data_IF_153811840192
#
_entry.id   IF_153811840192
#
_cell.length_a   1.000
_cell.length_b   1.000
_cell.length_c   1.000
_cell.angle_alpha   90.00
_cell.angle_beta   90.00
_cell.angle_gamma   90.00
#
_symmetry.space_group_name_H-M   'P 1'
#
loop_
_entity.id
_entity.type
_entity.pdbx_description
1 polymer ?
#
# COMPACT_ATOMS: atom_id res chain seq x y z
N UNK A 1 6.01 -5.50 -32.53
CA UNK A 1 5.92 -3.39 -31.31
C UNK A 1 5.02 -3.26 -31.14
N UNK A 2 3.89 -2.61 -32.13
CA UNK A 2 2.68 -2.07 -32.45
C UNK A 2 1.50 -2.64 -31.75
N UNK A 3 1.60 -3.95 -31.55
CA UNK A 3 0.65 -4.98 -30.76
C UNK A 3 0.65 -4.98 -29.42
N UNK A 4 1.83 -4.99 -29.03
CA UNK A 4 2.29 -5.12 -27.69
C UNK A 4 2.04 -3.67 -27.02
N UNK A 5 2.47 -3.20 -27.64
CA UNK A 5 2.47 -1.47 -27.04
C UNK A 5 0.62 -0.98 -27.05
N UNK A 6 -0.07 -1.28 -27.87
CA UNK A 6 -1.52 -1.46 -27.95
C UNK A 6 -2.63 -1.85 -26.88
N UNK A 7 -1.68 -2.78 -26.55
CA UNK A 7 -2.38 -4.14 -25.13
C UNK A 7 -1.93 -3.42 -24.30
N UNK A 8 -0.72 -3.22 -23.82
CA UNK A 8 -0.10 -2.54 -22.92
C UNK A 8 -0.92 -0.64 -22.40
N UNK A 9 -1.02 0.33 -23.66
CA UNK A 9 -2.24 1.58 -23.60
C UNK A 9 -3.84 0.99 -22.99
N UNK A 10 -4.26 -0.40 -23.34
CA UNK A 10 -5.37 -0.74 -23.19
C UNK A 10 -5.42 -1.18 -21.51
N UNK A 11 -4.80 -1.66 -21.34
CA UNK A 11 -4.62 -2.20 -20.12
C UNK A 11 -4.02 -0.93 -18.74
N UNK A 12 -3.16 -0.02 -18.71
CA UNK A 12 -2.93 0.88 -18.52
C UNK A 12 -4.63 1.52 -18.51
N UNK A 13 -5.42 2.08 -19.57
CA UNK A 13 -6.34 2.60 -19.93
C UNK A 13 -7.98 1.68 -18.72
N UNK A 14 -7.79 0.73 -18.51
CA UNK A 14 -8.67 0.23 -17.87
C UNK A 14 -8.00 0.01 -16.56
N UNK A 15 -7.23 -0.11 -15.95
CA UNK A 15 -6.21 0.34 -14.54
C UNK A 15 -6.89 1.56 -14.50
N UNK A 16 -6.72 2.42 -15.08
CA UNK A 16 -6.53 3.75 -14.35
C UNK A 16 -8.66 4.18 -14.48
N UNK A 17 -9.29 3.60 -15.59
CA UNK A 17 -10.75 3.96 -15.46
C UNK A 17 -11.57 2.71 -14.07
N UNK A 18 -10.72 1.71 -13.62
CA UNK A 18 -11.03 1.10 -12.67
C UNK A 18 -11.14 2.22 -11.21
N UNK A 19 -9.79 2.71 -11.10
CA UNK A 19 -9.77 3.98 -10.23
C UNK A 19 -10.75 4.77 -9.60
N UNK A 20 -11.24 5.51 -11.32
CA UNK A 20 -11.90 6.28 -11.04
C UNK A 20 -13.27 5.62 -10.42
N UNK A 21 -13.33 4.70 -11.41
CA UNK A 21 -15.29 4.46 -10.81
C UNK A 21 -14.87 3.76 -9.71
N UNK A 22 -14.29 2.46 -8.76
CA UNK A 22 -13.85 2.32 -7.40
C UNK A 22 -13.84 3.69 -6.79
N UNK A 23 -13.39 4.74 -6.82
CA UNK A 23 -13.31 6.03 -6.09
C UNK A 23 -15.31 6.85 -6.26
N UNK A 24 -15.81 6.65 -7.48
CA UNK A 24 -16.92 6.95 -7.31
C UNK A 24 -18.28 6.21 -6.36
N UNK A 25 -18.18 4.89 -6.71
CA UNK A 25 -19.16 4.04 -6.63
C UNK A 25 -18.53 2.78 -5.24
N UNK A 26 -17.30 2.57 -5.07
CA UNK A 26 -16.27 1.50 -4.31
C UNK A 26 -16.87 0.88 -5.21
N UNK A 27 -15.67 -0.77 -4.71
CA UNK A 27 -15.89 -1.80 -5.67
C UNK A 27 -17.12 -2.80 -5.61
N UNK A 28 -17.53 -3.09 -4.30
CA UNK A 28 -18.39 -4.01 -4.26
C UNK A 28 -19.53 -3.53 -5.45
N UNK A 29 -20.11 -2.20 -5.57
CA UNK A 29 -20.90 -1.58 -6.91
C UNK A 29 -20.80 -1.62 -8.24
N UNK A 30 -19.45 -1.64 -8.59
CA UNK A 30 -18.78 -1.81 -10.06
C UNK A 30 -18.75 -3.22 -10.45
N UNK A 31 -19.49 -2.84 -11.75
CA UNK A 31 -19.53 -3.75 -12.59
C UNK A 31 -18.53 -3.60 -13.73
N UNK A 32 -17.65 -4.65 -14.51
CA UNK A 32 -16.98 -4.61 -15.65
C UNK A 32 -17.28 -3.45 -16.56
N UNK A 33 -18.50 -3.41 -16.99
CA UNK A 33 -19.16 -2.81 -17.90
C UNK A 33 -18.84 -1.30 -17.63
N UNK A 34 -19.27 -0.68 -16.49
CA UNK A 34 -18.50 0.34 -15.82
C UNK A 34 -17.04 0.56 -16.33
N UNK A 35 -16.68 -0.20 -15.78
CA UNK A 35 -14.80 -0.09 -16.24
C UNK A 35 -14.16 0.06 -17.51
N UNK A 36 -15.34 -0.66 -18.68
CA UNK A 36 -15.01 -0.58 -19.90
C UNK A 36 -14.98 0.68 -20.44
N UNK A 37 -16.67 0.87 -19.86
CA UNK A 37 -17.34 2.44 -20.73
C UNK A 37 -16.55 3.37 -20.22
N UNK A 38 -15.86 3.82 -18.78
CA UNK A 38 -15.12 4.39 -18.14
C UNK A 38 -13.41 4.87 -19.17
N UNK A 39 -13.02 3.85 -19.88
CA UNK A 39 -11.75 3.66 -20.35
C UNK A 39 -12.47 3.57 -22.07
N UNK A 40 -13.14 3.64 -22.64
CA UNK A 40 -13.43 4.06 -24.00
C UNK A 40 -12.98 2.43 -24.55
N UNK A 41 -13.26 1.41 -24.21
CA UNK A 41 -13.13 0.19 -24.59
C UNK A 41 -14.36 -1.02 -24.34
N UNK A 42 -14.42 -1.73 -25.44
CA UNK A 42 -15.58 -2.56 -25.55
C UNK A 42 -15.94 -3.83 -24.40
N UNK A 43 -16.85 -4.07 -23.45
CA UNK A 43 -16.41 -5.08 -22.75
C UNK A 43 -15.19 -6.68 -23.17
N UNK A 44 -15.70 -6.90 -24.13
CA UNK A 44 -14.67 -8.32 -24.68
C UNK A 44 -12.85 -7.80 -24.70
N UNK A 45 -12.86 -6.80 -24.10
CA UNK A 45 -11.47 -6.02 -24.21
C UNK A 45 -10.90 -6.12 -22.88
N UNK A 46 -11.75 -6.12 -22.07
CA UNK A 46 -11.22 -6.22 -20.59
C UNK A 46 -10.85 -7.89 -20.02
N UNK A 47 -11.64 -8.96 -21.32
CA UNK A 47 -11.12 -10.27 -20.80
C UNK A 47 -9.97 -10.78 -21.16
N UNK A 48 -9.35 -9.60 -21.98
CA UNK A 48 -7.99 -10.28 -23.19
C UNK A 48 -6.81 -9.80 -22.12
N UNK A 49 -7.01 -9.23 -20.84
CA UNK A 49 -6.46 -8.53 -19.74
C UNK A 49 -6.41 -9.31 -18.57
N UNK A 50 -7.67 -8.80 -18.21
CA UNK A 50 -7.74 -9.79 -16.73
C UNK A 50 -8.87 -10.54 -17.31
N UNK A 51 -8.81 -11.57 -15.78
CA UNK A 51 -10.01 -12.31 -16.03
C UNK A 51 -11.22 -12.23 -15.00
N UNK A 52 -10.88 -11.11 -14.27
CA UNK A 52 -11.89 -10.48 -13.83
C UNK A 52 -11.92 -9.30 -12.63
N UNK A 53 -12.75 -8.71 -11.90
CA UNK A 53 -12.07 -7.91 -11.15
C UNK A 53 -11.26 -7.83 -9.98
N UNK A 54 -11.01 -8.75 -9.64
CA UNK A 54 -10.10 -9.66 -8.70
C UNK A 54 -8.63 -9.19 -9.22
N UNK A 55 -8.38 -10.09 -10.59
CA UNK A 55 -7.03 -9.79 -11.38
C UNK A 55 -6.82 -8.40 -11.81
N UNK A 56 -7.43 -7.63 -11.74
CA UNK A 56 -7.45 -6.13 -12.50
C UNK A 56 -6.82 -5.72 -10.69
N UNK A 57 -7.64 -6.13 -9.41
CA UNK A 57 -7.14 -5.47 -8.55
C UNK A 57 -5.88 -5.95 -8.08
N UNK A 58 -5.23 -7.05 -8.06
CA UNK A 58 -4.43 -7.53 -7.88
C UNK A 58 -3.00 -6.83 -8.81
N UNK A 59 -3.57 -6.61 -10.29
CA UNK A 59 -2.42 -5.87 -10.91
C UNK A 59 -2.17 -4.18 -10.54
N UNK A 60 -3.14 -3.79 -9.78
CA UNK A 60 -3.50 -2.31 -9.62
C UNK A 60 -1.88 -2.61 -7.68
N UNK A 61 -2.21 -3.70 -7.69
CA UNK A 61 -1.46 -4.20 -5.88
C UNK A 61 -0.41 -4.22 -6.84
N UNK A 62 0.06 -4.56 -7.24
CA UNK A 62 0.86 -4.62 -8.41
C UNK A 62 2.06 -3.46 -8.66
N UNK A 63 1.18 -2.53 -9.32
CA UNK A 63 1.96 -1.45 -9.34
C UNK A 63 2.23 -0.85 -8.38
N UNK A 64 1.14 -0.75 -7.07
CA UNK A 64 1.75 -0.55 -5.99
C UNK A 64 2.82 -0.65 -5.15
N UNK A 65 3.02 -2.36 -5.27
CA UNK A 65 4.25 -2.60 -4.75
C UNK A 65 5.58 -1.82 -5.56
N UNK A 66 5.28 -1.92 -7.34
CA UNK A 66 6.67 -2.14 -7.85
C UNK A 66 7.24 -0.18 -7.32
N UNK A 67 6.07 0.77 -6.88
CA UNK A 67 6.22 2.58 -6.58
C UNK A 67 7.17 1.76 -5.00
N UNK A 68 7.07 1.22 -4.35
CA UNK A 68 7.46 0.79 -3.05
C UNK A 68 8.99 0.36 -3.20
N UNK A 69 9.22 -0.66 -4.25
CA UNK A 69 10.44 -1.47 -5.00
C UNK A 69 11.44 -0.43 -5.12
N UNK A 70 10.91 0.39 -6.10
CA UNK A 70 12.04 1.78 -6.61
C UNK A 70 12.20 2.98 -5.68
N UNK A 71 11.49 2.89 -4.45
CA UNK A 71 11.67 4.08 -3.83
C UNK A 71 12.84 3.14 -2.58
N UNK A 72 13.32 1.90 -2.55
CA UNK A 72 13.64 1.29 -1.43
C UNK A 72 15.46 0.90 -2.38
N UNK A 73 14.92 1.04 -3.50
CA UNK A 73 16.10 0.82 -4.22
C UNK A 73 17.22 2.12 -4.98
N UNK A 74 16.44 3.39 -4.11
CA UNK A 74 17.10 4.40 -4.22
C UNK A 74 18.19 4.95 -3.29
N UNK A 75 19.39 5.51 -4.74
CA UNK A 75 20.54 6.09 -3.82
C UNK A 75 20.07 6.99 -2.54
N UNK A 76 21.11 6.52 -1.48
CA UNK A 76 20.73 7.07 -0.36
C UNK A 76 19.77 6.89 1.17
N UNK A 77 18.77 5.60 0.47
CA UNK A 77 18.21 5.04 1.37
C UNK A 77 18.67 4.66 2.45
N UNK A 78 17.91 4.81 3.49
CA UNK A 78 18.30 4.48 5.45
C UNK A 78 17.46 3.38 5.29
N UNK A 79 18.11 2.39 5.76
CA UNK A 79 17.78 1.11 6.53
C UNK A 79 17.74 0.70 8.03
N UNK A 80 18.15 1.31 8.37
CA UNK A 80 18.84 1.54 10.12
C UNK A 80 17.64 1.80 10.85
N UNK A 81 16.84 1.34 11.39
CA UNK A 81 15.87 1.68 12.33
C UNK A 81 16.36 2.08 13.92
N UNK A 82 17.51 2.43 14.23
CA UNK A 82 18.09 2.67 15.50
C UNK A 82 18.34 4.37 15.31
N UNK A 83 18.30 4.83 13.56
CA UNK A 83 18.20 6.20 13.24
C UNK A 83 17.24 6.87 13.50
N UNK A 84 16.24 7.60 14.31
CA UNK A 84 15.06 8.55 13.99
C UNK A 84 14.91 8.90 12.56
N UNK A 85 16.13 9.08 11.75
CA UNK A 85 15.59 10.19 10.34
C UNK A 85 14.68 9.14 9.58
N UNK A 86 15.58 7.71 9.75
CA UNK A 86 15.27 6.56 8.77
C UNK A 86 14.02 5.96 9.16
N UNK A 87 13.38 6.09 10.29
CA UNK A 87 12.11 5.83 10.79
C UNK A 87 10.82 6.79 10.59
N UNK A 88 11.34 7.91 10.12
CA UNK A 88 10.40 8.96 10.01
C UNK A 88 10.66 9.01 8.31
N UNK A 89 11.63 8.77 7.56
CA UNK A 89 11.99 9.00 5.86
C UNK A 89 10.77 7.76 5.55
N UNK A 90 10.46 6.44 6.24
CA UNK A 90 9.54 5.16 5.87
C UNK A 90 8.38 5.74 6.46
N UNK A 91 8.10 6.33 7.26
CA UNK A 91 6.85 6.32 7.36
C UNK A 91 6.04 7.74 6.38
N UNK A 92 6.67 9.26 6.01
CA UNK A 92 6.52 9.85 5.01
C UNK A 92 5.75 9.23 4.15
N UNK A 93 6.84 8.10 3.50
CA UNK A 93 6.96 7.44 2.52
C UNK A 93 5.70 6.74 2.50
N UNK A 94 5.50 5.86 3.60
CA UNK A 94 4.56 5.19 3.58
C UNK A 94 2.76 6.24 3.67
N UNK A 95 2.89 7.21 4.46
CA UNK A 95 1.85 8.22 4.30
C UNK A 95 1.53 8.87 2.75
N UNK A 96 2.76 9.10 2.11
CA UNK A 96 2.22 9.69 0.85
C UNK A 96 1.74 8.50 -0.09
N UNK A 97 2.28 7.22 -0.22
CA UNK A 97 1.52 5.88 -1.03
C UNK A 97 0.25 5.69 -0.28
N UNK A 98 0.11 5.83 1.25
CA UNK A 98 -0.93 5.28 1.76
C UNK A 98 -2.22 6.49 0.83
N UNK A 99 -1.88 8.12 0.61
CA UNK A 99 -3.16 8.43 -0.29
C UNK A 99 -3.14 8.77 -1.05
N UNK A 100 -1.78 8.03 -2.39
CA UNK A 100 -1.57 8.07 -3.81
C UNK A 100 -2.50 7.01 -3.92
N UNK A 101 -2.61 5.84 -3.25
CA UNK A 101 -3.34 4.32 -3.61
C UNK A 101 -4.15 4.49 -2.61
N UNK A 102 -5.34 4.99 -2.22
CA UNK A 102 -5.95 5.32 -1.31
C UNK A 102 -7.53 4.79 -1.32
N UNK A 103 -7.85 4.69 -3.01
CA UNK A 103 -8.83 4.29 -3.66
C UNK A 103 -8.57 2.62 -4.19
N UNK A 104 -7.41 2.15 -4.27
CA UNK A 104 -6.80 0.81 -4.43
C UNK A 104 -6.67 0.05 -2.64
N UNK A 105 -6.52 0.68 -1.81
CA UNK A 105 -6.76 0.23 -0.30
C UNK A 105 -8.12 -0.18 0.08
N UNK A 106 -8.82 0.65 -0.33
CA UNK A 106 -10.03 0.88 -0.18
C UNK A 106 -11.01 0.12 -1.32
N UNK A 107 -10.57 -0.60 -1.93
CA UNK A 107 -10.95 -1.87 -3.15
C UNK A 107 -10.59 -2.89 -2.30
N UNK A 108 -8.94 -3.32 -1.82
CA UNK A 108 -8.65 -4.33 -1.79
C UNK A 108 -9.60 -4.58 -0.47
N UNK A 109 -9.82 -3.64 0.41
CA UNK A 109 -10.82 -4.13 1.46
C UNK A 109 -11.95 -4.73 1.40
N UNK A 110 -12.61 -4.10 0.81
CA UNK A 110 -14.08 -4.50 0.06
C UNK A 110 -14.05 -6.02 -0.39
N UNK A 111 -13.11 -6.04 -1.55
CA UNK A 111 -12.66 -6.95 -1.96
C UNK A 111 -12.65 -8.06 -0.99
N UNK A 112 -12.24 -8.24 0.02
CA UNK A 112 -11.34 -9.40 1.00
C UNK A 112 -12.76 -9.91 1.69
N UNK A 113 -13.75 -8.64 2.31
CA UNK A 113 -14.79 -8.80 2.87
C UNK A 113 -16.05 -9.72 2.13
N UNK A 114 -15.71 -10.37 0.66
CA UNK A 114 -16.69 -10.55 -0.15
C UNK A 114 -16.22 -12.38 -0.63
N UNK A 115 -14.42 -11.97 -0.56
CA UNK A 115 -14.16 -13.19 -1.04
C UNK A 115 -12.85 -13.46 -0.44
N UNK A 116 -12.98 -14.84 0.42
CA UNK A 116 -11.76 -15.61 1.14
C UNK A 116 -10.50 -15.68 0.46
N UNK A 117 -10.90 -16.17 -0.72
CA UNK A 117 -9.64 -16.34 -1.58
C UNK A 117 -8.43 -14.80 -1.87
N UNK A 118 -9.32 -13.62 -2.46
CA UNK A 118 -8.69 -12.50 -1.65
C UNK A 118 -8.15 -11.89 -1.01
N UNK A 119 -8.67 -12.25 0.43
CA UNK A 119 -8.13 -11.72 1.55
C UNK A 119 -7.06 -12.76 1.85
N UNK A 120 -6.74 -13.81 1.36
CA UNK A 120 -5.63 -14.23 1.56
C UNK A 120 -4.34 -13.93 0.69
N UNK A 121 -4.64 -12.97 -0.59
CA UNK A 121 -3.91 -12.25 -1.45
C UNK A 121 -3.26 -11.11 -0.49
N UNK A 122 -4.54 -10.51 0.21
CA UNK A 122 -4.08 -9.29 0.62
C UNK A 122 -3.07 -9.15 1.88
N UNK A 123 -3.28 -10.58 2.70
CA UNK A 123 -2.92 -11.12 3.76
C UNK A 123 -1.79 -11.36 3.38
N UNK A 124 -1.30 -12.19 2.05
CA UNK A 124 0.25 -12.47 1.28
C UNK A 124 1.00 -10.86 1.27
N UNK A 125 -0.01 -10.22 0.45
CA UNK A 125 0.56 -9.44 -0.32
C UNK A 125 1.30 -7.94 1.56
N UNK A 126 0.52 -7.68 2.53
CA UNK A 126 0.93 -6.90 3.21
C UNK A 126 2.09 -7.75 3.98
N UNK A 127 2.06 -8.94 4.08
CA UNK A 127 3.04 -9.59 4.59
C UNK A 127 4.39 -9.28 3.78
N UNK A 128 4.75 -9.43 2.36
CA UNK A 128 5.74 -8.76 1.78
C UNK A 128 6.11 -7.88 1.72
N UNK A 129 5.15 -6.58 1.92
CA UNK A 129 5.72 -5.29 2.37
C UNK A 129 6.41 -5.02 4.10
N UNK A 130 6.41 -5.96 4.76
CA UNK A 130 6.80 -6.21 6.18
C UNK A 130 7.77 -6.45 5.83
N UNK A 131 8.06 -8.04 5.30
CA UNK A 131 9.43 -8.78 5.08
C UNK A 131 10.67 -8.07 4.36
N UNK A 132 10.85 -6.81 3.66
CA UNK A 132 11.53 -6.36 3.31
C UNK A 132 12.17 -5.42 4.06
N UNK A 133 11.23 -4.80 5.30
CA UNK A 133 11.65 -4.33 6.37
C UNK A 133 12.82 -5.35 7.71
N UNK A 134 12.35 -6.27 7.33
CA UNK A 134 13.21 -6.91 8.45
C UNK A 134 14.77 -7.02 8.94
N UNK A 135 15.13 -6.61 8.01
CA UNK A 135 16.76 -6.26 8.06
C UNK A 135 16.88 -4.79 8.25
N UNK A 136 16.00 -3.75 8.21
CA UNK A 136 16.31 -2.77 8.76
C UNK A 136 15.76 -2.85 10.81
N UNK A 137 14.90 -3.63 10.82
CA UNK A 137 14.89 -3.76 12.53
C UNK A 137 15.64 -4.65 12.98
N UNK A 138 16.51 -5.47 12.68
CA UNK A 138 17.62 -6.30 12.84
C UNK A 138 18.85 -5.26 13.40
N UNK A 139 19.10 -3.87 12.94
CA UNK A 139 19.81 -3.32 13.39
C UNK A 139 19.40 -3.22 14.79
N UNK A 140 18.08 -3.06 15.18
CA UNK A 140 17.75 -2.16 16.28
C UNK A 140 18.30 -3.60 17.51
N UNK A 141 18.10 -4.45 17.18
CA UNK A 141 18.34 -5.49 18.41
C UNK A 141 19.97 -5.78 17.89
N UNK A 142 20.72 -5.89 17.03
CA UNK A 142 22.23 -5.39 17.00
C UNK A 142 22.78 -4.59 17.66
N UNK A 143 22.70 -3.09 17.91
CA UNK A 143 22.60 -1.90 18.73
C UNK A 143 21.94 -2.33 20.50
N UNK A 144 21.80 -3.65 20.54
CA UNK A 144 21.27 -3.59 21.92
C UNK A 144 20.01 -3.29 22.71
N UNK A 145 19.02 -2.89 21.46
CA UNK A 145 17.92 -2.20 21.47
C UNK A 145 16.89 -3.36 21.78
N UNK A 146 15.72 -3.19 22.56
CA UNK A 146 14.29 -3.96 23.07
C UNK A 146 13.24 -3.87 22.22
N UNK A 147 13.23 -4.85 21.01
CA UNK A 147 11.93 -4.82 20.47
C UNK A 147 10.91 -5.41 21.24
N UNK A 148 9.83 -4.91 21.07
CA UNK A 148 8.67 -5.08 22.16
C UNK A 148 8.11 -6.51 21.57
N UNK A 149 8.79 -7.81 20.42
CA UNK A 149 8.46 -8.84 20.20
C UNK A 149 9.31 -9.42 19.56
N UNK A 150 9.36 -10.40 18.49
CA UNK A 150 9.81 -10.64 17.86
C UNK A 150 9.57 -9.59 16.36
N UNK A 151 10.66 -9.46 15.40
CA UNK A 151 11.00 -8.83 14.52
C UNK A 151 9.63 -8.73 13.84
N UNK A 152 9.39 -9.84 13.04
CA UNK A 152 7.95 -9.88 12.49
C UNK A 152 6.82 -8.89 12.96
N UNK A 153 6.71 -9.68 14.09
CA UNK A 153 5.42 -9.05 15.00
C UNK A 153 5.72 -7.81 15.52
N UNK A 154 6.94 -7.30 15.81
CA UNK A 154 7.08 -5.82 15.92
C UNK A 154 6.71 -4.64 14.66
N UNK A 155 7.27 -5.05 13.58
CA UNK A 155 6.65 -4.61 12.24
C UNK A 155 5.23 -4.90 11.88
N UNK A 156 4.70 -5.62 12.31
CA UNK A 156 3.62 -5.87 11.65
C UNK A 156 2.64 -5.12 12.71
N UNK A 157 2.72 -5.15 14.06
CA UNK A 157 2.44 -3.78 14.97
C UNK A 157 2.17 -2.14 14.49
N UNK A 158 3.78 -2.03 14.76
CA UNK A 158 3.72 -1.15 13.62
C UNK A 158 3.27 -0.32 12.51
N UNK A 159 2.95 -1.83 11.44
CA UNK A 159 2.62 -1.46 9.87
C UNK A 159 0.75 -1.49 10.26
N UNK A 160 0.21 -2.04 11.06
CA UNK A 160 -1.04 -2.59 11.20
C UNK A 160 -1.41 -0.59 12.03
N UNK A 161 -0.76 -0.82 13.01
CA UNK A 161 -1.02 1.13 13.76
C UNK A 161 -1.30 2.19 12.67
N UNK A 162 -0.23 2.54 11.95
CA UNK A 162 -0.14 3.53 10.82
C UNK A 162 -1.06 2.99 9.88
N UNK A 163 -0.95 2.18 9.64
CA UNK A 163 -2.38 1.55 8.34
C UNK A 163 -3.73 2.26 8.79
N UNK A 164 -4.61 1.57 10.36
CA UNK A 164 -5.53 1.79 10.77
C UNK A 164 -5.65 3.10 11.29
N UNK A 165 -4.74 3.95 11.54
CA UNK A 165 -4.39 5.63 11.96
C UNK A 165 -5.14 5.78 10.68
N UNK A 166 -3.87 5.73 9.45
CA UNK A 166 -4.44 6.77 8.22
C UNK A 166 -6.25 6.37 7.63
N UNK A 167 -6.29 4.84 8.10
CA UNK A 167 -7.43 4.78 7.47
C UNK A 167 -8.77 5.20 8.13
N UNK A 168 -8.50 5.46 9.53
CA UNK A 168 -9.67 6.31 10.31
C UNK A 168 -9.57 7.84 10.26
N UNK A 169 -8.60 8.62 9.91
CA UNK A 169 -8.21 9.71 9.51
C UNK A 169 -8.87 10.20 8.15
N UNK A 170 -9.07 9.48 7.01
CA UNK A 170 -9.68 9.55 5.86
C UNK A 170 -11.31 9.59 5.93
N UNK A 171 -11.54 9.02 6.91
CA UNK A 171 -13.11 9.10 7.73
C UNK A 171 -13.41 10.32 8.05
N UNK A 172 -12.41 10.89 9.12
CA UNK A 172 -12.60 12.18 9.81
C UNK A 172 -11.99 13.19 9.54
N UNK A 173 -12.57 14.34 9.69
CA UNK A 173 -11.96 15.84 9.61
C UNK A 173 -11.20 15.73 10.59
N UNK A 174 -9.50 15.22 10.46
CA UNK A 174 -8.51 15.63 11.04
C UNK A 174 -7.90 17.37 10.53
N UNK A 175 -8.08 18.03 11.20
CA UNK A 175 -7.05 19.31 11.06
C UNK A 175 -5.59 18.78 10.58
N UNK A 176 -4.76 18.13 11.20
CA UNK A 176 -3.38 17.92 11.47
C UNK A 176 -2.93 18.03 9.58
N UNK A 177 -2.14 18.38 9.91
CA UNK A 177 -1.06 18.51 8.42
C UNK A 177 -0.71 17.54 8.00
N UNK A 178 -0.11 16.64 6.78
CA UNK A 178 0.40 15.50 6.81
C UNK A 178 1.87 15.60 7.45
N UNK A 179 2.66 16.55 7.51
CA UNK A 179 3.93 17.24 7.92
C UNK A 179 3.80 16.34 9.77
N UNK A 180 2.75 16.78 10.54
CA UNK A 180 2.00 17.08 11.60
C UNK A 180 2.36 15.02 12.16
N UNK A 181 1.48 14.52 10.99
CA UNK A 181 1.01 13.15 11.12
C UNK A 181 2.33 12.34 11.03
N UNK A 182 3.01 12.84 10.15
CA UNK A 182 3.80 11.93 9.74
C UNK A 182 5.08 12.06 10.82
N UNK A 183 5.52 13.30 11.56
CA UNK A 183 6.10 13.11 12.70
C UNK A 183 5.44 12.54 14.03
N UNK A 184 4.64 12.62 14.11
CA UNK A 184 3.67 11.85 15.53
C UNK A 184 3.86 10.57 15.34
N UNK A 185 3.71 10.15 13.80
CA UNK A 185 3.63 8.37 13.87
C UNK A 185 4.90 7.84 13.54
N UNK A 186 6.18 8.82 13.18
CA UNK A 186 7.47 8.83 13.35
C UNK A 186 7.93 8.81 14.53
N UNK A 187 7.62 9.01 15.47
CA UNK A 187 7.82 9.50 17.29
C UNK A 187 7.01 7.96 17.50
N UNK A 188 6.42 7.87 17.11
CA UNK A 188 5.62 6.69 17.84
C UNK A 188 6.06 5.48 17.37
N UNK A 189 6.12 4.88 16.25
CA UNK A 189 6.83 3.69 15.45
C UNK A 189 8.13 3.32 16.50
N UNK A 190 9.27 4.62 16.15
CA UNK A 190 10.55 4.75 16.60
C UNK A 190 10.44 4.71 18.04
N UNK A 191 9.82 5.00 19.22
CA UNK A 191 9.51 4.57 20.55
C UNK A 191 9.04 3.23 20.78
N UNK A 192 7.99 2.70 19.92
CA UNK A 192 7.83 1.40 20.33
C UNK A 192 8.65 0.62 20.00
N UNK A 193 9.80 1.00 18.48
CA UNK A 193 10.53 -0.25 18.13
C UNK A 193 12.03 -0.04 18.89
N UNK A 194 12.09 1.13 18.93
CA UNK A 194 13.88 1.44 20.16
C UNK A 194 13.23 0.93 21.34
N UNK A 195 12.32 1.31 22.44
CA UNK A 195 12.07 1.55 23.66
C UNK A 195 12.90 2.68 24.19
N UNK A 196 13.20 3.59 23.37
CA UNK A 196 13.60 5.02 23.79
C UNK A 196 13.37 5.74 23.04
N UNK A 197 13.43 7.43 23.70
CA UNK A 197 12.58 8.74 23.06
C UNK A 197 13.53 8.93 21.54
N UNK A 198 12.61 9.37 20.58
CA UNK A 198 13.06 10.23 19.25
C UNK A 198 14.11 11.19 19.08
#
# INVERSE_FOLDING_TARGET
VKRKERAAETEAALKAAAKRVFAERGYLNTKITDITAEAGRAAGSFYNHFAGKEALLEALMADMAADGDSWAAAPGHRSDFTDPQAVREHVAVYVRRYREHAVTLRAMREAALVNEGFAATVDRFAASETADLLGHVAHVAEAGGRLPAAPETALRMAFSLVHAFLQARQQQADPATEEETVEALARFVYRGLNGRDY
#
